data_IF_140121053761
#
_entry.id   IF_140121053761
#
_cell.length_a   1.000
_cell.length_b   1.000
_cell.length_c   1.000
_cell.angle_alpha   90.00
_cell.angle_beta   90.00
_cell.angle_gamma   90.00
#
_symmetry.space_group_name_H-M   'P 1'
#
loop_
_entity.id
_entity.type
_entity.pdbx_description
1 polymer ?
#
# COMPACT_ATOMS: atom_id res chain seq x y z
N UNK A 1 8.83 -11.36 2.84
CA UNK A 1 7.05 -10.96 3.36
C UNK A 1 6.46 -11.65 2.31
N UNK A 2 5.36 -12.32 1.79
CA UNK A 2 4.81 -12.21 0.76
C UNK A 2 4.12 -11.13 0.98
N UNK A 3 3.45 -10.57 -0.38
CA UNK A 3 2.39 -9.81 -0.49
C UNK A 3 1.00 -10.00 -0.12
N UNK A 4 0.59 -10.00 1.21
CA UNK A 4 -1.30 -10.31 0.98
C UNK A 4 -1.55 -10.48 -0.15
N UNK A 5 -2.76 -11.42 -0.21
CA UNK A 5 -4.09 -11.24 -1.40
C UNK A 5 -4.67 -10.07 -1.69
N UNK A 6 -5.03 -10.32 -2.58
CA UNK A 6 -5.84 -9.05 -2.81
C UNK A 6 -7.18 -8.71 -2.21
N UNK A 7 -7.55 -10.13 -1.67
CA UNK A 7 -9.08 -9.97 -0.51
C UNK A 7 -8.46 -9.23 0.65
N UNK A 8 -7.08 -9.51 0.85
CA UNK A 8 -6.71 -9.79 2.42
C UNK A 8 -7.44 -8.29 3.19
N UNK A 9 -8.09 -8.08 4.01
CA UNK A 9 -8.71 -6.76 4.94
C UNK A 9 -7.67 -5.85 5.14
N UNK A 10 -6.21 -5.72 5.45
CA UNK A 10 -5.18 -5.06 5.30
C UNK A 10 -5.47 -4.09 4.70
N UNK A 11 -5.56 -4.26 2.95
CA UNK A 11 -5.84 -3.27 1.89
C UNK A 11 -6.64 -2.15 2.18
N UNK A 12 -7.98 -2.89 2.71
CA UNK A 12 -8.89 -2.17 2.88
C UNK A 12 -8.56 -0.80 3.74
N UNK A 13 -8.18 -1.37 4.61
CA UNK A 13 -7.43 -0.42 6.09
C UNK A 13 -6.60 0.53 5.49
N UNK A 14 -5.88 -0.23 4.70
CA UNK A 14 -4.32 1.11 4.37
C UNK A 14 -5.28 2.01 2.96
N UNK A 15 -6.03 1.84 2.44
CA UNK A 15 -7.01 2.26 1.41
C UNK A 15 -7.71 3.43 2.07
N UNK A 16 -8.29 3.05 3.11
CA UNK A 16 -8.93 4.15 4.29
C UNK A 16 -8.29 4.71 4.91
N UNK A 17 -7.39 5.21 5.04
CA UNK A 17 -5.92 5.67 5.24
C UNK A 17 -4.71 5.46 6.64
N UNK A 18 -4.74 4.33 7.02
CA UNK A 18 -3.34 3.60 7.16
C UNK A 18 -1.75 3.63 6.34
N UNK A 19 -2.29 3.70 5.37
CA UNK A 19 -0.70 3.51 3.82
C UNK A 19 -0.15 5.36 4.51
N UNK A 20 -1.10 6.22 5.08
CA UNK A 20 -0.25 7.26 5.25
C UNK A 20 0.39 7.05 6.87
N UNK A 21 0.82 5.99 7.89
CA UNK A 21 1.17 5.39 8.78
C UNK A 21 2.26 4.48 8.20
N UNK A 22 2.67 3.89 6.98
CA UNK A 22 3.95 3.31 6.70
C UNK A 22 5.11 4.34 6.60
N UNK A 23 6.09 3.75 7.31
CA UNK A 23 7.25 4.55 7.73
C UNK A 23 8.11 4.09 6.41
N UNK A 24 8.27 4.83 5.38
CA UNK A 24 9.37 4.41 4.33
C UNK A 24 10.10 5.84 3.52
N UNK A 25 11.52 5.39 3.49
CA UNK A 25 12.12 5.97 3.18
C UNK A 25 12.14 6.56 1.37
N UNK A 26 11.32 5.60 1.15
CA UNK A 26 11.15 5.10 -0.83
C UNK A 26 10.24 6.52 -1.14
N UNK A 27 11.08 7.34 -2.27
CA UNK A 27 10.26 8.07 -2.68
C UNK A 27 8.86 7.93 -3.40
N UNK A 28 9.20 6.73 -3.91
CA UNK A 28 8.02 5.88 -4.51
C UNK A 28 6.74 5.79 -4.15
N UNK A 29 6.99 5.18 -2.79
CA UNK A 29 5.99 4.97 -2.07
C UNK A 29 5.42 6.10 -1.40
N UNK A 30 6.41 7.20 -0.78
CA UNK A 30 5.64 8.38 -0.05
C UNK A 30 4.58 9.25 -1.23
N UNK A 31 4.91 9.38 -2.58
CA UNK A 31 4.45 9.94 -4.18
C UNK A 31 2.80 8.77 -3.99
N UNK A 32 2.90 7.27 -4.00
CA UNK A 32 1.65 6.56 -3.97
C UNK A 32 1.27 6.78 -2.92
N UNK A 33 1.52 7.30 -1.52
CA UNK A 33 0.60 7.33 -0.24
C UNK A 33 -0.64 8.45 -0.56
N UNK A 34 0.88 10.02 -0.55
CA UNK A 34 0.15 11.30 -1.50
C UNK A 34 -1.24 10.96 -2.34
N UNK A 35 -1.01 9.93 -3.57
CA UNK A 35 -2.06 9.63 -4.22
C UNK A 35 -2.89 9.24 -4.15
N UNK A 36 -3.14 7.73 -3.11
CA UNK A 36 -4.22 7.53 -2.45
C UNK A 36 -4.49 8.42 -1.17
N UNK A 37 -4.27 9.20 -0.61
CA UNK A 37 -4.85 9.89 0.45
C UNK A 37 -5.52 11.11 -0.40
N UNK A 38 -5.30 11.17 -1.80
CA UNK A 38 -6.31 12.41 -2.61
C UNK A 38 -6.63 11.76 -3.52
N UNK A 39 -6.83 10.56 -3.67
CA UNK A 39 -7.92 9.81 -4.70
C UNK A 39 -9.22 10.47 -4.62
N UNK A 40 -9.96 10.31 -5.54
CA UNK A 40 -11.05 10.30 -5.03
C UNK A 40 -11.34 9.00 -6.11
N UNK A 41 -10.67 8.10 -6.27
CA UNK A 41 -11.21 6.43 -6.85
C UNK A 41 -11.90 5.74 -5.70
N UNK A 42 -12.70 4.99 -6.19
CA UNK A 42 -12.97 3.68 -5.26
C UNK A 42 -12.44 2.78 -4.62
N UNK A 43 -12.47 2.30 -3.54
CA UNK A 43 -11.75 1.58 -2.85
C UNK A 43 -11.11 0.55 -3.58
N UNK A 44 -11.89 -0.16 -4.34
CA UNK A 44 -11.34 -1.29 -5.25
C UNK A 44 -10.48 -0.63 -5.69
N UNK A 45 -10.20 0.42 -6.64
CA UNK A 45 -9.15 0.95 -7.25
C UNK A 45 -8.26 1.11 -6.74
N UNK A 46 -8.08 1.35 -5.59
CA UNK A 46 -6.76 2.08 -4.91
C UNK A 46 -6.43 0.75 -4.40
N UNK A 47 -6.95 -0.19 -3.86
CA UNK A 47 -6.49 -1.56 -3.30
C UNK A 47 -5.80 -2.18 -4.78
N UNK A 48 -6.64 -2.57 -5.72
CA UNK A 48 -5.63 -2.99 -6.85
C UNK A 48 -4.48 -2.32 -7.69
N UNK A 49 -4.10 -0.95 -7.34
CA UNK A 49 -3.19 -0.29 -8.01
C UNK A 49 -2.33 -0.26 -7.12
N UNK A 50 -2.27 0.00 -4.95
CA UNK A 50 -1.53 -0.68 -4.10
C UNK A 50 -0.45 -2.40 -4.18
N UNK A 51 -1.85 -2.98 -4.38
CA UNK A 51 -1.04 -4.42 -4.41
C UNK A 51 -0.35 -4.25 -6.05
N UNK A 52 -0.53 -4.04 -6.78
CA UNK A 52 0.19 -3.90 -8.05
C UNK A 52 1.37 -3.22 -8.16
N UNK A 53 1.43 -2.58 -7.48
CA UNK A 53 2.64 -1.22 -6.76
C UNK A 53 3.50 -2.21 -6.33
N UNK A 54 3.02 -2.70 -5.22
CA UNK A 54 4.22 -3.50 -3.82
C UNK A 54 4.31 -4.97 -4.46
N UNK A 55 3.50 -5.54 -5.45
CA UNK A 55 3.74 -6.76 -6.29
C UNK A 55 5.22 -6.54 -6.93
N UNK A 56 4.87 -5.63 -7.39
CA UNK A 56 6.34 -4.88 -8.92
C UNK A 56 7.23 -4.43 -7.83
N UNK A 57 7.11 -4.22 -6.46
CA UNK A 57 8.59 -3.44 -6.15
C UNK A 57 8.87 -4.69 -5.06
N UNK A 58 8.38 -5.47 -5.22
CA UNK A 58 8.63 -6.81 -3.31
C UNK A 58 10.11 -6.56 -2.89
N UNK A 59 10.99 -7.06 -3.77
CA UNK A 59 12.42 -7.14 -3.88
C UNK A 59 13.14 -5.56 -3.03
N UNK A 60 12.59 -4.46 -3.44
CA UNK A 60 12.99 -3.40 -3.05
C UNK A 60 11.99 -2.91 -1.96
N UNK A 61 11.36 -2.99 -1.42
CA UNK A 61 10.20 -2.58 -0.57
C UNK A 61 10.07 -3.76 0.38
N UNK A 62 11.19 -4.84 1.39
CA UNK A 62 10.88 -5.34 2.17
C UNK A 62 10.08 -5.08 3.97
N UNK A 63 10.76 -3.88 4.07
CA UNK A 63 10.50 -2.92 5.04
C UNK A 63 8.69 -2.42 4.79
N UNK A 64 8.54 -2.21 4.39
CA UNK A 64 6.95 -1.22 3.41
C UNK A 64 6.13 -2.43 3.40
N UNK A 65 6.81 -3.66 2.84
CA UNK A 65 5.79 -4.85 3.10
C UNK A 65 5.58 -5.58 4.21
N UNK A 66 6.76 -5.61 5.03
CA UNK A 66 6.44 -5.92 6.50
C UNK A 66 5.10 -4.95 7.22
N UNK A 67 5.07 -3.79 7.23
CA UNK A 67 4.29 -2.67 7.53
C UNK A 67 2.79 -2.98 7.51
N UNK A 68 2.60 -3.93 5.74
CA UNK A 68 1.46 -3.75 5.21
C UNK A 68 -0.23 -4.34 6.09
N UNK A 69 0.85 -5.45 7.30
CA UNK A 69 -0.07 -5.91 7.86
C UNK A 69 -0.38 -5.43 9.27
N UNK A 70 0.28 -4.67 9.54
CA UNK A 70 0.66 -4.46 10.61
C UNK A 70 0.33 -2.72 11.16
N UNK A 71 0.39 -2.02 10.57
CA UNK A 71 -0.61 -0.71 10.38
C UNK A 71 -1.50 -0.42 10.79
#
# INVERSE_FOLDING_TARGET
MAIPDLNHPCWKRLADGAIARIKTQHLGTQLLCKRIERSGDPLGNKIADMHAFFTKWERILPNEVQQLTTV
#
